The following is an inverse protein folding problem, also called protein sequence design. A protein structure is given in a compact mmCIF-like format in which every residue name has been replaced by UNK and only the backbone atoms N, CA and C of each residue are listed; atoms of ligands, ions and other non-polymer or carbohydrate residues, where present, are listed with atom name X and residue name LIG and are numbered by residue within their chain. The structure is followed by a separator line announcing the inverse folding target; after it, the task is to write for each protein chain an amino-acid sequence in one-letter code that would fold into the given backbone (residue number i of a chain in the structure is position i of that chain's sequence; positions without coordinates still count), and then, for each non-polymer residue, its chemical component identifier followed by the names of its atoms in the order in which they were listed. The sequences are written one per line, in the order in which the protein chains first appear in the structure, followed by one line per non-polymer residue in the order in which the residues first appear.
data_IF_943006102042
#
_entry.id   IF_943006102042
#
_cell.length_a   1.000
_cell.length_b   1.000
_cell.length_c   1.000
_cell.angle_alpha   90.00
_cell.angle_beta   90.00
_cell.angle_gamma   90.00
#
_symmetry.space_group_name_H-M   'P 1'
#
loop_
_entity.id
_entity.type
_entity.pdbx_description
1 polymer ?
#
# COMPACT_ATOMS: atom_id res chain seq x y z
N UNK A 1 36.52 -6.88 34.06
CA UNK A 1 37.02 -6.45 32.47
C UNK A 1 35.55 -6.87 31.60
N UNK A 2 35.54 -8.12 31.38
CA UNK A 2 34.78 -9.28 30.90
C UNK A 2 32.76 -8.43 30.54
N UNK A 3 32.48 -8.37 31.74
CA UNK A 3 30.96 -7.65 32.01
C UNK A 3 30.89 -6.03 31.31
N UNK A 4 31.84 -5.45 31.03
CA UNK A 4 31.99 -3.98 30.71
C UNK A 4 32.60 -4.02 29.10
N UNK A 5 33.23 -5.05 28.81
CA UNK A 5 32.84 -5.24 27.17
C UNK A 5 31.67 -5.55 26.80
N UNK A 6 31.07 -7.09 27.43
CA UNK A 6 29.96 -7.21 27.62
C UNK A 6 28.69 -6.06 27.16
N UNK A 7 28.68 -5.21 27.93
CA UNK A 7 27.66 -3.64 28.08
C UNK A 7 28.09 -3.20 26.55
N UNK A 8 29.43 -2.69 26.50
CA UNK A 8 29.63 -1.95 25.48
C UNK A 8 29.51 -2.24 23.72
N UNK A 9 29.20 -3.77 24.24
CA UNK A 9 28.81 -4.89 22.73
C UNK A 9 27.66 -4.41 22.61
N UNK A 10 26.82 -5.14 23.69
CA UNK A 10 25.11 -4.70 23.54
C UNK A 10 24.57 -3.40 23.39
N UNK A 11 25.48 -2.41 23.49
CA UNK A 11 25.18 -1.53 23.49
C UNK A 11 24.81 -0.78 22.05
N UNK A 12 26.40 -1.26 21.19
CA UNK A 12 26.53 -0.82 19.67
C UNK A 12 25.74 -1.71 18.83
N UNK A 13 25.08 -2.93 19.52
CA UNK A 13 24.11 -3.58 18.49
C UNK A 13 22.76 -3.30 18.70
N UNK A 14 22.24 -2.35 20.16
CA UNK A 14 21.39 -1.68 19.91
C UNK A 14 21.33 -0.34 19.30
N UNK A 15 22.29 0.54 19.41
CA UNK A 15 22.59 1.48 18.63
C UNK A 15 22.66 1.43 17.30
N UNK A 16 23.48 0.16 16.52
CA UNK A 16 23.45 -0.16 15.11
C UNK A 16 22.02 -0.93 14.69
N UNK A 17 21.10 -1.27 15.76
CA UNK A 17 20.06 -1.53 15.00
C UNK A 17 19.06 -0.49 14.61
N UNK A 18 19.31 -0.33 13.03
CA UNK A 18 18.02 0.64 12.58
C UNK A 18 16.79 0.16 12.55
N UNK A 19 15.99 1.42 13.57
CA UNK A 19 14.54 1.51 13.51
C UNK A 19 14.51 0.99 11.91
N UNK A 20 13.36 -0.12 11.74
CA UNK A 20 12.37 0.39 10.65
C UNK A 20 11.76 1.21 10.44
N UNK A 21 11.85 2.66 9.97
CA UNK A 21 10.66 3.55 9.69
C UNK A 21 10.22 3.19 8.49
N UNK A 22 8.79 3.42 8.56
CA UNK A 22 8.02 3.41 7.28
C UNK A 22 8.31 5.07 6.21
N UNK A 23 9.56 4.92 6.07
CA UNK A 23 9.91 5.97 5.33
C UNK A 23 9.66 5.90 3.14
N UNK A 24 9.07 4.42 3.47
CA UNK A 24 8.40 4.42 2.04
C UNK A 24 7.24 4.47 1.93
N UNK A 25 6.73 5.12 1.19
CA UNK A 25 5.30 5.47 1.19
C UNK A 25 4.10 3.79 0.37
N UNK A 26 3.35 3.39 0.71
CA UNK A 26 2.79 2.25 -0.40
C UNK A 26 2.81 2.60 -1.32
N UNK A 27 3.45 1.46 -2.03
CA UNK A 27 3.23 1.24 -3.21
C UNK A 27 2.74 -0.32 -4.22
N UNK A 28 2.47 -0.84 -2.93
CA UNK A 28 2.10 -2.58 -3.05
C UNK A 28 0.90 -2.40 -2.26
N UNK A 29 0.39 -3.66 -2.72
CA UNK A 29 -1.04 -3.79 -1.99
C UNK A 29 -0.82 -5.47 -1.70
N UNK A 30 -1.69 -6.11 -0.68
CA UNK A 30 -2.06 -7.29 -0.64
C UNK A 30 -3.59 -7.34 -0.09
N UNK A 31 -4.34 -8.06 -0.34
CA UNK A 31 -5.65 -7.98 -0.58
C UNK A 31 -6.43 -7.18 -0.24
N UNK A 32 -5.96 -6.07 -1.29
CA UNK A 32 -6.81 -4.84 -1.15
C UNK A 32 -6.41 -3.37 -0.10
N UNK A 33 -5.33 -4.38 0.25
CA UNK A 33 -4.78 -3.18 1.71
C UNK A 33 -3.37 -2.77 1.37
N UNK A 34 -2.91 -1.36 1.30
CA UNK A 34 -1.85 -1.03 1.07
C UNK A 34 -0.77 -1.44 1.80
N UNK A 35 0.49 -1.88 1.32
CA UNK A 35 1.82 -2.27 1.70
C UNK A 35 3.18 -1.56 1.38
N UNK A 36 3.98 -1.88 1.67
CA UNK A 36 5.43 -1.00 1.69
C UNK A 36 6.20 -1.91 1.23
N UNK A 37 7.26 -2.24 0.43
CA UNK A 37 8.11 -2.96 -0.12
C UNK A 37 8.96 -3.72 1.06
N UNK A 38 9.09 -2.97 2.41
CA UNK A 38 9.94 -3.85 3.17
C UNK A 38 8.69 -4.77 3.76
N UNK A 39 7.35 -4.53 3.59
CA UNK A 39 6.01 -5.63 4.22
C UNK A 39 6.12 -6.49 3.17
N UNK A 40 6.32 -6.48 1.96
CA UNK A 40 6.24 -7.76 1.00
C UNK A 40 7.78 -8.25 1.30
N UNK A 41 8.94 -7.84 1.43
CA UNK A 41 10.05 -8.98 1.67
C UNK A 41 9.42 -9.74 3.35
N UNK A 42 8.86 -9.46 4.04
CA UNK A 42 8.52 -10.03 5.58
C UNK A 42 7.63 -10.91 4.78
N UNK A 43 6.57 -10.74 4.39
CA UNK A 43 5.13 -11.18 3.81
C UNK A 43 5.46 -12.27 2.92
N UNK A 44 6.13 -12.02 2.35
CA UNK A 44 6.15 -12.80 0.49
C UNK A 44 5.25 -11.90 -0.75
N UNK A 45 6.17 -12.57 -1.85
CA UNK A 45 5.26 -11.64 -2.85
C UNK A 45 4.10 -12.72 -3.20
N UNK A 46 3.49 -13.49 -2.92
CA UNK A 46 2.23 -14.09 -2.56
C UNK A 46 0.85 -12.94 -2.54
N UNK A 47 0.36 -12.86 -3.96
CA UNK A 47 -0.81 -12.31 -3.86
C UNK A 47 -1.07 -10.54 -3.67
N UNK A 48 0.62 -10.60 -3.38
CA UNK A 48 0.99 -9.26 -3.73
C UNK A 48 1.22 -8.23 -5.13
N UNK A 49 0.56 -7.04 -5.22
CA UNK A 49 0.16 -6.62 -6.40
C UNK A 49 0.41 -5.09 -6.44
N UNK A 50 1.34 -4.21 -7.49
CA UNK A 50 1.84 -3.14 -7.15
C UNK A 50 1.08 -2.35 -7.78
N UNK A 51 0.63 -1.05 -7.13
CA UNK A 51 -0.44 0.00 -7.19
C UNK A 51 -0.13 0.98 -8.53
N UNK A 52 -1.40 1.02 -9.11
CA UNK A 52 -1.18 1.66 -10.55
C UNK A 52 -0.44 3.00 -10.37
N UNK A 53 0.51 3.16 -11.12
CA UNK A 53 1.06 4.69 -11.69
C UNK A 53 0.43 5.35 -11.58
N UNK A 54 -1.36 5.33 -12.25
CA UNK A 54 -2.10 6.33 -12.46
C UNK A 54 -3.44 5.16 -12.50
N UNK A 55 -4.09 5.68 -10.91
CA UNK A 55 -4.92 5.50 -10.42
C UNK A 55 -6.37 6.12 -11.10
N UNK A 56 -7.38 5.12 -11.85
CA UNK A 56 -8.59 5.16 -12.57
C UNK A 56 -9.17 6.03 -11.52
N UNK A 57 -9.52 5.80 -10.47
CA UNK A 57 -10.05 6.72 -9.21
C UNK A 57 -9.78 7.31 -8.21
N UNK A 58 -9.38 8.05 -7.45
CA UNK A 58 -8.77 8.72 -6.47
C UNK A 58 -9.77 9.96 -5.68
N UNK A 59 -9.63 9.65 -4.61
CA UNK A 59 -10.63 9.88 -3.45
C UNK A 59 -9.43 10.82 -2.73
N UNK A 60 -9.26 12.27 -2.25
CA UNK A 60 -8.98 13.01 -1.00
C UNK A 60 -7.55 12.56 -1.42
N UNK A 61 -7.05 12.63 -2.75
CA UNK A 61 -5.59 12.39 -3.41
C UNK A 61 -4.86 10.58 -3.06
N UNK A 62 -5.66 9.68 -2.48
CA UNK A 62 -5.79 8.54 -2.37
C UNK A 62 -5.89 7.44 -3.23
N UNK A 63 -5.42 6.62 -4.14
CA UNK A 63 -5.99 5.75 -4.97
C UNK A 63 -6.79 4.84 -4.41
N UNK A 64 -7.94 4.56 -5.16
CA UNK A 64 -8.80 3.58 -4.95
C UNK A 64 -8.21 2.23 -4.94
N UNK A 65 -8.66 1.22 -4.03
CA UNK A 65 -8.20 0.03 -3.58
C UNK A 65 -9.12 -0.84 -4.64
N UNK A 66 -8.21 -2.49 -5.30
CA UNK A 66 -9.36 -2.85 -6.28
C UNK A 66 -10.46 -3.33 -5.62
N UNK A 67 -10.82 -3.58 -4.45
CA UNK A 67 -12.37 -4.48 -3.94
C UNK A 67 -12.85 -3.40 -4.21
N UNK A 68 -12.64 -2.06 -3.78
CA UNK A 68 -13.03 -0.82 -4.01
C UNK A 68 -13.39 -0.47 -5.64
N UNK A 69 -12.65 -0.31 -6.71
CA UNK A 69 -12.79 -0.24 -7.67
C UNK A 69 -13.59 -1.15 -8.44
N UNK A 70 -13.92 -2.64 -7.83
CA UNK A 70 -14.55 -3.69 -8.22
C UNK A 70 -16.41 -3.53 -8.11
N UNK A 71 -16.01 -2.85 -6.72
CA UNK A 71 -17.59 -2.69 -5.92
C UNK A 71 -18.24 -1.19 -6.35
N UNK A 72 -17.32 -0.26 -7.20
CA UNK A 72 -17.49 0.80 -7.72
C UNK A 72 -18.01 1.26 -9.53
N UNK A 73 -17.49 0.48 -9.97
CA UNK A 73 -16.94 0.51 -11.60
C UNK A 73 -18.47 0.03 -12.19
N UNK A 74 -19.62 -1.21 -11.46
CA UNK A 74 -20.31 -1.49 -12.15
C UNK A 74 -21.57 -0.24 -12.11
N UNK A 75 -21.16 -0.10 -11.08
CA UNK A 75 -22.11 1.53 -10.57
C UNK A 75 -21.91 3.10 -11.93
N UNK A 76 -20.13 3.45 -11.88
CA UNK A 76 -20.38 4.25 -13.09
C UNK A 76 -20.52 4.07 -14.15
N UNK A 77 -20.68 3.07 -14.77
CA UNK A 77 -20.89 2.16 -15.87
C UNK A 77 -22.45 2.59 -16.17
N UNK A 78 -23.48 2.22 -15.07
CA UNK A 78 -25.21 2.24 -15.14
C UNK A 78 -25.04 3.82 -15.53
N UNK A 79 -24.75 4.49 -14.55
CA UNK A 79 -24.38 6.10 -14.72
C UNK A 79 -24.26 7.18 -15.95
N UNK A 80 -23.39 6.39 -16.94
CA UNK A 80 -22.84 6.78 -17.89
C UNK A 80 -23.80 6.43 -18.85
N UNK A 81 -24.42 4.96 -18.71
CA UNK A 81 -25.46 5.14 -20.05
C UNK A 81 -26.63 5.19 -19.55
N UNK A 82 -27.31 6.25 -18.05
CA UNK A 82 -28.52 6.79 -18.58
C UNK A 82 -28.63 8.08 -18.63
N UNK A 83 -26.96 8.67 -18.29
CA UNK A 83 -27.06 10.12 -18.77
C UNK A 83 -26.65 9.64 -20.63
N UNK A 84 -26.52 9.35 -21.05
CA UNK A 84 -26.74 9.26 -23.28
C UNK A 84 -27.99 9.06 -23.24
N UNK A 85 -28.95 8.61 -22.22
CA UNK A 85 -30.34 8.25 -22.70
C UNK A 85 -31.01 9.06 -22.59
N UNK A 86 -30.65 10.20 -21.68
CA UNK A 86 -31.58 11.37 -21.62
C UNK A 86 -30.97 12.59 -22.68
N UNK A 87 -29.92 12.82 -22.85
CA UNK A 87 -29.23 13.80 -23.72
C UNK A 87 -29.63 13.12 -25.50
N UNK A 88 -30.29 12.10 -25.26
CA UNK A 88 -30.93 11.61 -26.94
C UNK A 88 -32.25 12.09 -27.36
N UNK A 89 -32.89 12.14 -26.00
CA UNK A 89 -34.52 12.36 -25.92
C UNK A 89 -35.11 13.88 -25.98
#
# INVERSE_FOLDING_TARGET
MRVLTMIAVASAVIASSTVAFASELPTYEVKSLPISATQVQVLGGAGVEEQSAAPTMIVAGMPASPAQVSVLSPRVKQLASAGSGSEAR
#
